data_IF_421137951743
#
_entry.id   IF_421137951743
#
_cell.length_a   1.000
_cell.length_b   1.000
_cell.length_c   1.000
_cell.angle_alpha   90.00
_cell.angle_beta   90.00
_cell.angle_gamma   90.00
#
_symmetry.space_group_name_H-M   'P 1'
#
loop_
_entity.id
_entity.type
_entity.pdbx_description
1 polymer ?
#
# COMPACT_ATOMS: atom_id res chain seq x y z
N UNK A 1 10.62 41.07 21.74
CA UNK A 1 10.22 41.50 20.47
C UNK A 1 9.45 40.41 19.92
N UNK A 2 8.43 40.21 19.89
CA UNK A 2 7.96 38.67 18.96
C UNK A 2 7.87 38.77 17.41
N UNK A 3 8.95 37.87 16.59
CA UNK A 3 9.02 37.81 15.22
C UNK A 3 7.56 37.23 15.28
N UNK A 4 6.83 38.26 14.23
CA UNK A 4 5.81 37.84 13.62
C UNK A 4 5.47 36.83 12.88
N UNK A 5 4.84 35.95 13.05
CA UNK A 5 4.35 34.48 12.13
C UNK A 5 3.63 35.00 10.83
N UNK A 6 5.29 34.30 10.12
CA UNK A 6 4.81 34.52 8.93
C UNK A 6 3.97 33.86 7.58
N UNK A 7 2.38 33.57 6.79
CA UNK A 7 2.65 32.71 6.59
C UNK A 7 2.51 31.98 5.49
N UNK A 8 3.39 33.14 4.52
CA UNK A 8 4.10 33.06 2.95
C UNK A 8 5.34 32.34 2.89
N UNK A 9 5.95 31.83 4.81
CA UNK A 9 7.02 31.27 4.67
C UNK A 9 6.87 29.48 5.21
N UNK A 10 5.59 29.48 5.05
CA UNK A 10 5.29 27.70 5.85
C UNK A 10 4.55 27.40 4.32
N UNK A 11 5.53 26.97 3.54
CA UNK A 11 5.11 26.24 2.55
C UNK A 11 5.12 25.09 2.12
N UNK A 12 4.19 23.80 2.86
CA UNK A 12 4.39 22.74 2.40
C UNK A 12 5.36 21.93 1.90
N UNK A 13 5.73 22.87 0.79
CA UNK A 13 7.04 22.78 0.16
C UNK A 13 8.83 22.65 0.42
N UNK A 14 8.60 23.32 1.80
CA UNK A 14 9.70 23.30 2.36
C UNK A 14 10.38 22.69 3.56
N UNK A 15 9.57 21.35 3.80
CA UNK A 15 9.57 20.02 4.60
C UNK A 15 10.10 19.27 3.67
N UNK A 16 11.54 18.77 4.31
CA UNK A 16 12.14 17.88 3.58
C UNK A 16 11.32 16.49 3.58
N UNK A 17 10.48 16.27 4.81
CA UNK A 17 9.49 15.15 3.92
C UNK A 17 8.63 14.91 3.40
N UNK A 18 8.24 16.17 2.45
CA UNK A 18 7.71 16.41 1.46
C UNK A 18 8.31 16.96 0.09
N UNK A 19 9.45 16.91 0.50
CA UNK A 19 10.10 17.08 -0.93
C UNK A 19 9.96 15.70 -2.48
N UNK A 20 9.81 14.67 -1.79
CA UNK A 20 9.73 13.85 -2.49
C UNK A 20 8.07 13.17 -2.85
N UNK A 21 7.11 14.10 -2.19
CA UNK A 21 5.56 14.24 -2.88
C UNK A 21 5.41 14.90 -4.01
N UNK A 22 5.90 15.65 -4.44
CA UNK A 22 6.05 15.91 -5.96
C UNK A 22 5.93 14.82 -6.75
N UNK A 23 6.96 14.30 -6.85
CA UNK A 23 6.74 12.75 -7.50
C UNK A 23 5.84 11.54 -7.22
N UNK A 24 5.24 11.45 -6.35
CA UNK A 24 3.67 10.87 -6.31
C UNK A 24 2.81 11.25 -6.35
N UNK A 25 2.43 12.65 -6.32
CA UNK A 25 1.47 13.55 -7.02
C UNK A 25 1.73 13.54 -8.52
N UNK A 26 3.07 13.61 -9.31
CA UNK A 26 2.92 13.50 -10.50
C UNK A 26 3.01 12.11 -11.28
N UNK A 27 3.20 11.35 -10.39
CA UNK A 27 2.53 9.88 -10.84
C UNK A 27 1.58 9.52 -10.96
N UNK A 28 0.67 9.86 -9.86
CA UNK A 28 -0.27 9.59 -9.57
C UNK A 28 -1.65 10.55 -10.69
N UNK A 29 -1.14 11.86 -11.27
CA UNK A 29 -1.93 12.51 -12.42
C UNK A 29 -1.53 11.98 -13.74
N UNK A 30 -0.41 11.28 -13.64
CA UNK A 30 0.15 10.46 -15.48
C UNK A 30 -0.80 9.80 -15.02
N UNK A 31 -1.53 8.67 -13.97
CA UNK A 31 -2.31 7.28 -13.81
C UNK A 31 -3.49 8.14 -14.29
N UNK A 32 -4.11 8.95 -13.74
CA UNK A 32 -5.15 9.93 -13.61
C UNK A 32 -5.71 10.11 -15.34
N UNK A 33 -4.31 10.40 -16.02
CA UNK A 33 -4.67 11.28 -17.28
C UNK A 33 -4.70 10.07 -18.56
N UNK A 34 -3.53 8.75 -17.87
CA UNK A 34 -4.20 7.82 -19.06
C UNK A 34 -5.32 6.86 -18.81
N UNK A 35 -5.85 7.46 -17.74
CA UNK A 35 -7.12 7.03 -17.22
C UNK A 35 -8.04 7.67 -18.07
N UNK A 36 -8.37 8.62 -18.23
CA UNK A 36 -9.25 9.80 -18.87
C UNK A 36 -8.80 9.15 -20.25
N UNK A 37 -7.98 9.12 -21.27
CA UNK A 37 -7.44 9.00 -22.29
C UNK A 37 -8.44 7.82 -23.19
N UNK A 38 -9.02 6.98 -22.27
CA UNK A 38 -9.63 5.89 -22.71
C UNK A 38 -10.77 5.96 -22.70
N UNK A 39 -11.46 6.62 -22.30
CA UNK A 39 -12.72 6.82 -22.40
C UNK A 39 -13.50 8.17 -23.29
N UNK A 40 -14.23 7.33 -24.42
CA UNK A 40 -14.98 8.37 -24.78
C UNK A 40 -15.46 9.74 -24.58
N UNK A 41 -15.36 11.15 -25.48
CA UNK A 41 -16.22 12.21 -24.20
C UNK A 41 -17.39 11.73 -23.98
N UNK A 42 -17.58 11.05 -22.86
CA UNK A 42 -19.13 11.67 -22.31
C UNK A 42 -19.88 12.57 -22.22
N UNK A 43 -20.58 12.94 -22.98
CA UNK A 43 -21.55 14.50 -22.15
C UNK A 43 -21.73 14.23 -20.62
N UNK A 44 -21.08 14.60 -19.72
CA UNK A 44 -21.48 14.54 -18.84
C UNK A 44 -20.92 16.07 -17.62
N UNK A 45 -20.96 16.17 -16.58
CA UNK A 45 -20.66 17.24 -15.50
C UNK A 45 -18.34 17.31 -15.58
N UNK A 46 -18.08 18.07 -15.74
CA UNK A 46 -16.55 18.13 -15.65
C UNK A 46 -16.08 17.65 -14.58
N UNK A 47 -15.17 17.41 -14.42
CA UNK A 47 -14.30 16.55 -13.39
C UNK A 47 -14.21 17.84 -11.84
N UNK A 48 -14.96 17.72 -10.78
CA UNK A 48 -15.04 18.83 -10.26
C UNK A 48 -12.88 20.02 -10.16
N UNK A 49 -12.50 18.66 -9.77
CA UNK A 49 -11.37 19.42 -9.79
C UNK A 49 -10.45 18.99 -10.88
N UNK A 50 -8.96 19.99 -11.34
CA UNK A 50 -8.52 19.97 -12.27
C UNK A 50 -7.21 20.62 -12.11
N UNK A 51 -6.19 20.31 -13.05
CA UNK A 51 -4.90 21.43 -12.43
C UNK A 51 -4.51 21.44 -10.98
N UNK A 52 -4.00 22.57 -10.72
CA UNK A 52 -3.92 22.95 -9.38
C UNK A 52 -4.40 22.14 -8.57
N UNK A 53 -5.73 22.53 -8.20
CA UNK A 53 -6.91 21.83 -7.47
C UNK A 53 -6.71 20.53 -7.34
N UNK A 54 -6.11 20.03 -8.32
CA UNK A 54 -6.48 18.44 -8.52
C UNK A 54 -5.41 17.87 -7.85
N UNK A 55 -3.96 18.30 -8.01
CA UNK A 55 -2.60 18.46 -7.65
C UNK A 55 -2.63 18.20 -5.89
N UNK A 56 -3.60 19.25 -5.51
CA UNK A 56 -3.68 19.73 -3.92
C UNK A 56 -4.43 18.98 -3.42
N UNK A 57 -5.35 18.36 -4.42
CA UNK A 57 -6.17 16.63 -3.80
C UNK A 57 -5.73 15.83 -3.58
N UNK A 58 -5.02 15.12 -3.98
CA UNK A 58 -4.55 14.24 -4.21
C UNK A 58 -3.07 14.50 -3.00
N UNK A 59 -2.30 15.46 -2.84
CA UNK A 59 -1.58 15.92 -1.74
C UNK A 59 -2.14 15.61 -0.25
N UNK A 60 -3.49 16.24 -0.39
CA UNK A 60 -4.45 16.34 1.06
C UNK A 60 -4.72 14.78 1.13
N UNK A 61 -4.91 14.12 0.12
CA UNK A 61 -5.43 12.62 0.30
C UNK A 61 -4.21 11.66 1.07
N UNK A 62 -2.90 12.54 0.41
CA UNK A 62 -1.73 11.69 1.07
C UNK A 62 -1.29 11.98 2.46
N UNK A 63 -1.75 12.93 2.98
CA UNK A 63 -1.51 13.85 4.04
C UNK A 63 -2.47 13.09 4.87
N UNK A 64 -3.79 12.50 4.30
CA UNK A 64 -4.60 11.87 5.55
C UNK A 64 -4.03 10.67 5.87
N UNK A 65 -3.56 9.83 4.64
CA UNK A 65 -2.52 8.39 5.14
C UNK A 65 -1.51 8.45 5.81
N UNK A 66 -0.52 9.41 5.48
CA UNK A 66 0.29 9.81 5.89
C UNK A 66 0.99 10.74 7.56
N UNK A 67 0.11 11.63 7.41
CA UNK A 67 -0.26 12.09 8.77
C UNK A 67 -0.97 11.61 9.64
N UNK A 68 -2.22 11.00 9.18
CA UNK A 68 -3.39 10.91 9.99
C UNK A 68 -4.49 11.51 10.17
N UNK A 69 -4.06 12.49 9.34
CA UNK A 69 -5.25 13.76 9.36
C UNK A 69 -6.77 13.66 9.04
N UNK A 70 -7.16 14.06 9.76
CA UNK A 70 -8.86 13.78 9.65
C UNK A 70 -9.23 14.61 8.56
N UNK A 71 -9.89 14.09 7.92
CA UNK A 71 -10.79 14.44 6.44
C UNK A 71 -11.50 15.83 6.60
N UNK A 72 -12.05 16.24 7.51
CA UNK A 72 -12.75 17.80 7.57
C UNK A 72 -11.14 18.42 8.06
N UNK A 73 -10.82 18.27 8.83
CA UNK A 73 -9.29 19.15 9.04
C UNK A 73 -7.93 19.37 7.87
N UNK A 74 -7.66 18.46 7.44
CA UNK A 74 -7.62 18.63 5.99
C UNK A 74 -8.10 19.37 5.12
N UNK A 75 -9.24 19.26 5.10
CA UNK A 75 -10.37 19.97 3.67
C UNK A 75 -10.15 21.73 4.00
N UNK A 76 -10.63 21.97 5.13
CA UNK A 76 -10.23 23.22 5.79
C UNK A 76 -8.80 23.92 5.18
N UNK A 77 -7.32 23.00 5.91
CA UNK A 77 -5.76 23.21 5.35
C UNK A 77 -6.05 23.88 3.93
N UNK A 78 -6.56 22.62 2.96
CA UNK A 78 -5.99 22.90 1.35
C UNK A 78 -7.81 23.52 1.01
N UNK A 79 -8.71 24.22 1.59
CA UNK A 79 -9.51 24.66 0.98
C UNK A 79 -10.25 24.09 -0.43
N UNK A 80 -10.58 22.69 0.30
CA UNK A 80 -11.12 21.79 -0.55
C UNK A 80 -12.42 21.03 0.59
N UNK A 81 -13.44 21.29 0.39
CA UNK A 81 -14.77 20.39 1.03
C UNK A 81 -14.34 18.98 0.94
N UNK A 82 -14.18 18.35 2.26
CA UNK A 82 -13.95 17.33 2.69
C UNK A 82 -14.55 16.50 2.20
N UNK A 83 -15.96 16.27 1.54
CA UNK A 83 -16.98 15.35 1.01
C UNK A 83 -16.28 15.42 -0.60
N UNK A 84 -15.96 16.34 -0.95
CA UNK A 84 -15.47 16.23 -2.82
C UNK A 84 -13.86 15.18 -2.45
N UNK A 85 -13.16 15.83 -1.44
CA UNK A 85 -11.70 15.21 -1.21
C UNK A 85 -11.90 13.62 -0.86
N UNK A 86 -12.91 13.35 0.17
CA UNK A 86 -13.19 11.57 0.59
C UNK A 86 -13.75 11.13 -0.95
N UNK A 87 -14.45 11.99 -1.63
CA UNK A 87 -15.34 11.14 -2.88
C UNK A 87 -14.70 11.43 -3.75
N UNK A 88 -13.49 11.51 -4.15
CA UNK A 88 -12.44 11.59 -4.99
C UNK A 88 -12.01 10.09 -4.65
N UNK A 89 -11.09 10.38 -3.34
CA UNK A 89 -10.70 8.97 -2.64
C UNK A 89 -11.44 7.48 -2.77
N UNK A 90 -12.63 8.11 -2.71
CA UNK A 90 -13.67 6.70 -3.09
C UNK A 90 -14.11 6.29 -4.38
N UNK A 91 -13.89 7.36 -5.47
CA UNK A 91 -14.37 6.74 -6.81
C UNK A 91 -12.79 6.16 -6.99
N UNK A 92 -11.27 6.99 -6.81
CA UNK A 92 -10.34 6.04 -7.15
C UNK A 92 -10.49 4.75 -6.74
N UNK A 93 -10.65 4.60 -5.23
CA UNK A 93 -10.37 3.26 -4.60
C UNK A 93 -11.45 2.17 -5.72
N UNK A 94 -12.30 2.73 -5.83
CA UNK A 94 -13.54 1.97 -6.38
C UNK A 94 -12.74 1.45 -7.97
N UNK A 95 -12.03 2.30 -8.47
CA UNK A 95 -11.86 2.43 -9.57
C UNK A 95 -10.24 1.31 -10.41
N UNK A 96 -10.20 1.28 -8.74
CA UNK A 96 -8.75 0.35 -8.66
C UNK A 96 -7.55 1.17 -8.97
N UNK A 97 -7.44 2.95 -8.93
CA UNK A 97 -6.09 3.79 -9.47
C UNK A 97 -5.41 2.80 -8.54
N UNK A 98 -4.92 3.13 -7.12
CA UNK A 98 -3.95 3.03 -6.45
C UNK A 98 -3.27 1.84 -7.03
N UNK A 99 -3.92 0.29 -6.80
CA UNK A 99 -3.45 -1.16 -7.62
C UNK A 99 -3.02 -0.87 -8.88
N UNK A 100 -3.22 -0.09 -9.58
CA UNK A 100 -2.64 -0.15 -11.18
C UNK A 100 -1.39 1.09 -11.06
N UNK A 101 -1.48 1.77 -10.47
CA UNK A 101 -0.27 2.85 -10.10
C UNK A 101 1.06 2.21 -9.54
N UNK A 102 0.06 1.43 -8.08
CA UNK A 102 1.35 1.15 -7.51
C UNK A 102 1.94 -0.27 -8.06
N UNK A 103 0.97 -1.17 -9.11
CA UNK A 103 1.93 -2.37 -10.41
C UNK A 103 2.34 -1.91 -11.15
N UNK A 104 2.42 -0.33 -11.80
CA UNK A 104 3.39 0.08 -13.02
C UNK A 104 4.42 0.57 -12.08
N UNK A 105 4.58 1.08 -10.80
CA UNK A 105 6.02 1.49 -10.16
C UNK A 105 6.98 0.47 -9.63
N UNK A 106 6.09 -0.99 -9.44
CA UNK A 106 6.80 -1.99 -8.68
C UNK A 106 7.78 -2.87 -10.46
N UNK A 107 6.17 -2.46 -11.05
CA UNK A 107 7.33 -2.85 -12.86
C UNK A 107 8.58 -2.13 -13.15
N UNK A 108 8.27 -0.81 -13.07
CA UNK A 108 9.46 0.24 -13.24
C UNK A 108 10.54 -0.31 -12.25
N UNK A 109 10.29 -0.15 -11.18
CA UNK A 109 11.33 -0.28 -9.65
C UNK A 109 11.98 -1.91 -10.81
N UNK A 110 11.41 -3.08 -11.15
CA UNK A 110 11.98 -3.89 -11.33
C UNK A 110 12.88 -3.82 -12.43
N UNK A 111 12.21 -3.49 -13.46
CA UNK A 111 12.82 -2.94 -14.69
C UNK A 111 14.23 -2.55 -14.52
N UNK A 112 14.35 -1.11 -13.70
CA UNK A 112 15.30 -0.25 -13.22
C UNK A 112 16.63 -1.69 -12.35
N UNK A 113 16.20 -2.10 -11.90
CA UNK A 113 17.02 -3.07 -11.26
C UNK A 113 17.33 -4.68 -11.96
N UNK A 114 17.19 -4.24 -13.33
CA UNK A 114 16.95 -5.21 -14.10
C UNK A 114 16.62 -6.89 -13.87
N UNK A 115 15.30 -6.68 -13.06
CA UNK A 115 14.71 -8.03 -13.22
C UNK A 115 13.38 -8.37 -13.95
N UNK A 116 12.84 -9.61 -14.11
CA UNK A 116 11.90 -9.95 -14.70
C UNK A 116 10.65 -9.31 -14.15
N UNK A 117 9.65 -8.82 -14.84
CA UNK A 117 8.68 -8.31 -14.40
C UNK A 117 7.46 -9.13 -13.35
N UNK A 118 7.33 -10.16 -13.48
CA UNK A 118 7.25 -11.34 -12.42
C UNK A 118 8.65 -12.04 -11.70
N UNK A 119 7.79 -11.95 -10.29
CA UNK A 119 9.01 -12.88 -9.64
C UNK A 119 8.57 -14.50 -9.21
N UNK A 120 9.91 -15.03 -9.07
CA UNK A 120 9.72 -16.44 -9.24
C UNK A 120 9.39 -17.25 -8.12
N UNK A 121 9.37 -16.04 -6.36
CA UNK A 121 9.08 -15.76 -5.38
C UNK A 121 8.41 -15.10 -4.56
N UNK A 122 7.74 -14.83 -3.45
CA UNK A 122 6.83 -14.02 -2.78
C UNK A 122 6.90 -14.07 -1.28
N UNK A 123 7.44 -13.38 -0.56
CA UNK A 123 7.15 -13.69 1.03
C UNK A 123 5.92 -13.31 1.41
N UNK A 124 5.48 -13.51 2.54
CA UNK A 124 3.95 -13.86 2.85
C UNK A 124 4.01 -13.34 4.56
N UNK A 125 4.00 -12.43 4.83
CA UNK A 125 3.56 -12.51 6.34
C UNK A 125 2.55 -11.63 6.59
N UNK A 126 2.01 -11.53 8.22
CA UNK A 126 0.85 -10.53 8.15
C UNK A 126 0.72 -9.66 9.59
N UNK A 127 0.15 -8.72 10.06
CA UNK A 127 0.23 -7.89 11.05
C UNK A 127 -1.08 -6.85 11.68
N UNK A 128 -1.22 -7.75 13.06
CA UNK A 128 -2.62 -7.11 13.97
C UNK A 128 -1.93 -5.48 13.94
N UNK A 129 -3.30 -4.96 14.18
CA UNK A 129 -3.66 -3.41 13.90
C UNK A 129 -4.68 -3.43 15.19
N UNK A 130 -4.60 -2.37 15.63
CA UNK A 130 -5.94 -1.75 16.38
C UNK A 130 -6.68 -0.53 15.51
N UNK A 131 -7.84 -0.92 15.81
CA UNK A 131 -9.17 -0.32 15.10
C UNK A 131 -9.95 0.32 16.08
N UNK A 132 -10.20 1.30 15.53
CA UNK A 132 -11.79 2.55 16.32
C UNK A 132 -12.89 1.32 16.14
N UNK A 133 -13.94 1.65 17.28
CA UNK A 133 -14.91 0.72 17.59
C UNK A 133 -16.09 1.03 15.78
N UNK A 134 -16.12 1.78 14.91
CA UNK A 134 -16.74 2.14 13.69
C UNK A 134 -15.85 1.47 12.72
N UNK A 135 -14.81 0.63 12.56
CA UNK A 135 -13.99 0.01 11.57
C UNK A 135 -14.89 -1.29 11.16
N UNK A 136 -14.71 -1.28 9.93
CA UNK A 136 -15.24 -2.93 9.77
C UNK A 136 -14.70 -4.12 10.34
N UNK A 137 -15.26 -4.93 10.32
CA UNK A 137 -15.10 -6.46 10.76
C UNK A 137 -14.19 -6.76 11.16
N UNK A 138 -14.00 -6.30 12.80
CA UNK A 138 -13.07 -6.21 13.91
C UNK A 138 -12.93 -7.31 14.59
N UNK A 139 -12.29 -8.07 15.05
CA UNK A 139 -12.09 -9.42 15.64
C UNK A 139 -10.60 -9.32 16.17
N UNK A 140 -10.50 -10.08 17.45
CA UNK A 140 -9.46 -10.12 18.48
C UNK A 140 -8.59 -11.01 18.21
N UNK A 141 -7.32 -10.40 18.28
CA UNK A 141 -6.19 -11.36 17.97
C UNK A 141 -5.70 -12.04 20.07
N UNK A 142 -5.86 -12.97 20.04
CA UNK A 142 -5.80 -13.64 21.46
C UNK A 142 -3.91 -13.56 21.85
N UNK A 143 -3.74 -13.76 20.82
CA UNK A 143 -1.71 -14.28 20.90
C UNK A 143 -1.17 -12.83 20.97
N UNK A 144 -1.56 -11.58 20.25
CA UNK A 144 -0.97 -10.34 20.37
C UNK A 144 -1.81 -9.50 21.40
N UNK A 145 -3.09 -9.82 22.26
CA UNK A 145 -4.23 -9.01 22.69
C UNK A 145 -4.82 -7.71 21.68
N UNK A 146 -4.77 -7.72 20.56
CA UNK A 146 -4.96 -6.65 19.52
C UNK A 146 -6.82 -7.28 19.28
N UNK A 147 -7.52 -6.33 19.76
CA UNK A 147 -8.74 -5.66 19.25
C UNK A 147 -8.77 -4.99 17.80
N UNK A 148 -8.84 -5.74 16.53
CA UNK A 148 -8.65 -4.83 15.25
C UNK A 148 -8.71 -5.42 13.86
N UNK A 149 -7.41 -4.95 13.20
CA UNK A 149 -7.68 -5.93 11.79
C UNK A 149 -6.65 -6.30 11.85
N UNK A 150 -6.42 -7.34 10.85
CA UNK A 150 -4.98 -8.03 10.43
C UNK A 150 -5.05 -8.14 8.74
N UNK A 151 -3.48 -6.84 8.54
CA UNK A 151 -3.05 -7.09 7.42
C UNK A 151 -2.29 -7.77 6.71
N UNK A 152 -2.42 -8.83 5.51
CA UNK A 152 -1.73 -9.90 5.10
C UNK A 152 -1.37 -9.37 3.53
N UNK A 153 0.40 -9.72 3.61
CA UNK A 153 1.05 -9.23 2.50
C UNK A 153 1.40 -10.06 1.76
N UNK A 154 1.82 -10.39 0.78
CA UNK A 154 3.03 -10.99 -0.18
C UNK A 154 3.60 -10.35 -0.82
N UNK A 155 4.84 -9.78 -0.43
CA UNK A 155 5.60 -9.18 -1.23
C UNK A 155 6.89 -9.85 -2.09
N UNK A 156 7.36 -9.07 -2.98
CA UNK A 156 8.66 -9.47 -3.52
C UNK A 156 9.77 -9.01 -2.86
N UNK A 157 11.13 -9.79 -3.57
CA UNK A 157 12.37 -9.44 -2.64
C UNK A 157 12.60 -8.19 -2.28
N UNK A 158 11.97 -7.24 -2.31
CA UNK A 158 12.42 -5.51 -2.66
C UNK A 158 11.30 -5.13 -1.03
N UNK A 159 10.52 -6.30 -1.04
CA UNK A 159 9.20 -5.41 0.22
C UNK A 159 8.12 -5.13 -0.55
N UNK A 160 8.01 -4.77 -2.11
CA UNK A 160 6.91 -4.01 -2.81
C UNK A 160 5.64 -5.03 -2.55
N UNK A 161 4.06 -4.92 -2.60
CA UNK A 161 3.23 -5.59 -2.15
C UNK A 161 2.60 -6.33 -3.29
N UNK A 162 2.48 -7.19 -4.49
CA UNK A 162 2.15 -8.32 -4.86
C UNK A 162 0.57 -7.81 -5.01
N UNK A 163 0.33 -8.82 -3.90
CA UNK A 163 -0.78 -8.82 -3.28
C UNK A 163 -1.23 -8.30 -1.82
N UNK A 164 -2.38 -7.61 -1.45
CA UNK A 164 -3.02 -7.28 -0.09
C UNK A 164 -4.27 -7.87 0.32
N UNK A 165 -4.15 -8.71 1.54
CA UNK A 165 -5.58 -8.50 2.17
C UNK A 165 -5.91 -8.49 3.45
N UNK A 166 -7.00 -7.64 4.04
CA UNK A 166 -7.45 -7.43 5.01
C UNK A 166 -8.42 -8.11 5.77
N UNK A 167 -8.03 -8.57 7.08
CA UNK A 167 -9.58 -9.46 7.54
C UNK A 167 -9.55 -9.06 9.01
N UNK A 168 -10.70 -9.63 9.79
CA UNK A 168 -10.28 -9.07 11.13
C UNK A 168 -9.45 -10.03 11.65
N UNK A 169 -8.98 -9.31 12.84
CA UNK A 169 -7.51 -9.90 13.75
C UNK A 169 -7.80 -11.50 14.27
N UNK A 170 -8.87 -11.71 14.88
CA UNK A 170 -9.02 -12.70 15.15
C UNK A 170 -8.82 -14.41 14.23
N UNK A 171 -8.37 -13.84 12.80
CA UNK A 171 -8.69 -14.47 11.40
C UNK A 171 -7.02 -15.02 11.76
N UNK A 172 -6.97 -16.69 11.67
CA UNK A 172 -5.90 -17.31 11.51
C UNK A 172 -5.12 -17.01 10.37
N UNK A 173 -3.63 -16.57 10.38
CA UNK A 173 -2.55 -16.57 8.96
C UNK A 173 -2.89 -17.24 7.84
N UNK A 174 -2.99 -19.15 8.38
CA UNK A 174 -2.96 -19.73 6.87
C UNK A 174 -4.82 -19.44 6.29
N UNK A 175 -5.58 -19.24 7.06
CA UNK A 175 -6.71 -18.80 6.40
C UNK A 175 -7.13 -17.51 5.85
N UNK A 176 -5.98 -16.51 6.12
CA UNK A 176 -6.04 -14.93 5.77
C UNK A 176 -5.11 -14.97 4.52
N UNK A 177 -4.18 -15.77 4.43
CA UNK A 177 -3.37 -16.02 3.13
C UNK A 177 -4.45 -15.85 1.96
N UNK A 178 -5.25 -17.06 2.04
CA UNK A 178 -6.13 -17.79 0.88
C UNK A 178 -5.82 -16.77 -0.27
N UNK A 179 -6.85 -15.62 0.34
CA UNK A 179 -7.39 -14.42 -0.96
C UNK A 179 -6.06 -14.20 -1.24
N UNK A 180 -4.68 -13.94 -0.39
CA UNK A 180 -3.48 -13.39 -1.47
C UNK A 180 -3.05 -14.32 -2.28
N UNK A 181 -3.14 -15.34 -2.24
CA UNK A 181 -3.07 -16.56 -3.35
C UNK A 181 -4.01 -16.12 -4.22
N UNK A 182 -4.98 -15.88 -3.72
CA UNK A 182 -5.85 -16.13 -5.53
C UNK A 182 -5.77 -14.36 -5.92
N UNK A 183 -4.99 -13.29 -5.56
CA UNK A 183 -4.93 -12.60 -6.04
C UNK A 183 -3.92 -12.23 -7.25
N UNK A 184 -2.65 -13.43 -6.42
CA UNK A 184 -1.53 -13.76 -6.97
C UNK A 184 -1.78 -14.55 -8.00
N UNK A 185 -2.46 -15.71 -7.84
CA UNK A 185 -2.86 -16.44 -9.86
C UNK A 185 -3.48 -15.66 -10.22
N UNK A 186 -4.64 -14.88 -10.08
CA UNK A 186 -5.33 -13.47 -10.78
C UNK A 186 -4.50 -12.60 -11.76
N UNK A 187 -3.03 -12.32 -11.25
CA UNK A 187 -2.42 -11.27 -11.82
C UNK A 187 -1.34 -12.51 -13.07
N UNK A 188 -0.98 -13.90 -12.52
CA UNK A 188 -0.45 -14.84 -13.33
C UNK A 188 0.97 -15.40 -12.58
N UNK A 189 1.08 -15.18 -11.49
CA UNK A 189 2.00 -15.53 -10.85
C UNK A 189 1.71 -16.68 -10.42
N UNK A 190 2.82 -17.83 -10.61
CA UNK A 190 3.36 -19.22 -10.87
C UNK A 190 4.67 -19.32 -9.98
N UNK A 191 4.87 -19.48 -8.27
CA UNK A 191 6.34 -19.14 -8.28
C UNK A 191 6.00 -20.26 -6.70
N UNK A 192 6.82 -19.50 -5.61
CA UNK A 192 6.58 -20.27 -4.52
C UNK A 192 6.11 -18.86 -3.26
N UNK A 193 5.46 -19.31 -2.84
CA UNK A 193 5.26 -18.13 -1.59
C UNK A 193 6.01 -19.07 0.16
N UNK A 194 6.42 -17.71 0.37
CA UNK A 194 7.54 -18.22 1.38
C UNK A 194 6.70 -17.59 2.94
N UNK A 195 6.35 -18.11 3.99
CA UNK A 195 6.06 -18.07 5.15
C UNK A 195 6.71 -18.51 6.40
N UNK A 196 6.09 -17.63 7.48
CA UNK A 196 6.62 -18.73 8.72
C UNK A 196 5.96 -19.83 9.14
N UNK A 197 5.94 -20.31 10.10
CA UNK A 197 5.37 -22.09 10.34
C UNK A 197 3.41 -21.88 10.34
N UNK A 198 3.61 -20.71 10.57
CA UNK A 198 1.81 -20.66 10.46
C UNK A 198 1.06 -20.77 9.08
N UNK A 199 1.94 -20.40 8.02
CA UNK A 199 1.22 -20.92 6.99
C UNK A 199 1.82 -22.95 6.66
N UNK A 200 1.58 -23.55 7.39
CA UNK A 200 2.11 -24.87 7.21
C UNK A 200 0.55 -25.95 7.18
N UNK A 201 0.38 -26.64 6.34
CA UNK A 201 -0.45 -27.28 6.90
C UNK A 201 -1.04 -27.86 5.59
N UNK A 202 -1.34 -29.18 5.39
CA UNK A 202 -2.09 -29.71 3.64
C UNK A 202 -3.07 -29.15 3.29
N UNK A 203 -4.08 -28.39 4.06
CA UNK A 203 -5.09 -27.40 3.44
C UNK A 203 -4.80 -26.43 2.90
N UNK A 204 -3.89 -25.47 3.10
CA UNK A 204 -3.12 -24.40 2.83
C UNK A 204 -2.12 -24.72 1.66
N UNK A 205 -1.44 -25.74 1.71
CA UNK A 205 -0.49 -26.40 -0.02
C UNK A 205 -1.52 -26.67 -0.72
N UNK A 206 -2.51 -27.63 -0.55
CA UNK A 206 -3.61 -27.97 -1.60
C UNK A 206 -4.31 -26.85 -2.45
N UNK A 207 -4.52 -25.84 -1.33
CA UNK A 207 -4.92 -24.47 -1.98
C UNK A 207 -3.73 -23.56 -2.68
N UNK A 208 -2.78 -23.40 -2.31
CA UNK A 208 -1.73 -23.13 -3.31
C UNK A 208 -1.55 -24.25 -4.57
N UNK A 209 -1.30 -25.28 -4.57
CA UNK A 209 -1.09 -26.26 -5.15
C UNK A 209 -2.53 -26.07 -7.01
N UNK A 210 -3.77 -26.02 -6.39
CA UNK A 210 -4.81 -25.40 -7.04
C UNK A 210 -4.68 -24.51 -7.83
N UNK A 211 -3.98 -23.76 -7.39
CA UNK A 211 -3.54 -22.33 -7.95
C UNK A 211 -2.25 -22.00 -8.94
N UNK A 212 -1.56 -23.08 -9.05
CA UNK A 212 -0.16 -23.47 -9.31
C UNK A 212 1.13 -22.84 -8.52
N UNK A 213 0.57 -22.56 -7.24
CA UNK A 213 1.70 -21.70 -6.43
C UNK A 213 2.13 -22.62 -5.44
N UNK A 214 3.43 -22.98 -5.14
CA UNK A 214 4.30 -23.82 -3.92
C UNK A 214 3.73 -22.46 -2.85
N UNK A 215 3.32 -23.51 -1.65
CA UNK A 215 3.65 -22.65 -0.17
C UNK A 215 4.75 -23.31 0.68
N UNK A 216 5.73 -22.36 0.63
CA UNK A 216 6.83 -23.08 1.47
C UNK A 216 7.59 -22.14 3.01
N UNK A 217 6.39 -23.04 3.82
CA UNK A 217 6.96 -22.84 5.14
C UNK A 217 7.86 -23.21 5.72
N UNK A 218 9.07 -21.53 6.24
CA UNK A 218 10.47 -21.60 6.77
C UNK A 218 10.47 -22.06 8.01
N UNK A 219 11.16 -23.13 8.02
CA UNK A 219 11.29 -23.67 9.47
C UNK A 219 12.53 -22.72 10.37
N UNK A 220 12.20 -21.85 11.39
CA UNK A 220 13.29 -21.80 12.00
C UNK A 220 14.20 -22.95 12.35
N UNK A 221 15.55 -23.08 11.56
CA UNK A 221 16.82 -23.58 12.49
C UNK A 221 16.52 -24.91 13.07
N UNK A 222 16.10 -25.94 12.67
CA UNK A 222 15.63 -27.58 12.95
C UNK A 222 15.18 -28.09 12.09
N UNK A 223 16.70 -28.94 11.37
CA UNK A 223 16.24 -29.60 9.88
C UNK A 223 16.90 -29.61 8.94
N UNK A 224 18.17 -29.09 8.44
CA UNK A 224 18.84 -29.66 7.00
C UNK A 224 18.40 -28.77 5.83
N UNK A 225 17.13 -28.08 5.87
CA UNK A 225 16.94 -27.44 4.75
C UNK A 225 17.19 -25.85 4.87
N UNK A 226 18.08 -25.51 4.47
CA UNK A 226 18.66 -23.85 4.23
C UNK A 226 17.76 -23.20 3.69
N UNK A 227 16.56 -22.76 4.59
CA UNK A 227 15.82 -21.23 4.00
C UNK A 227 16.67 -20.42 4.51
N UNK A 228 16.80 -19.05 3.86
CA UNK A 228 17.96 -18.19 4.28
C UNK A 228 16.50 -17.15 5.51
N UNK A 229 16.93 -17.61 6.70
CA UNK A 229 16.36 -16.20 7.79
C UNK A 229 16.50 -15.00 7.33
N UNK A 230 17.04 -14.73 6.48
CA UNK A 230 17.58 -13.18 5.37
C UNK A 230 16.38 -13.13 4.74
N UNK A 231 15.71 -13.88 4.36
CA UNK A 231 14.45 -13.08 3.71
C UNK A 231 13.52 -13.06 4.19
N UNK A 232 13.03 -13.64 5.30
CA UNK A 232 11.52 -12.97 6.20
C UNK A 232 12.17 -11.77 7.02
N UNK A 233 12.73 -11.37 6.81
CA UNK A 233 13.24 -9.70 7.46
C UNK A 233 12.68 -9.12 6.04
N UNK A 234 12.52 -9.11 4.61
CA UNK A 234 12.04 -8.44 3.88
C UNK A 234 10.39 -7.66 4.03
N UNK A 235 9.59 -8.97 4.40
CA UNK A 235 8.35 -8.55 4.68
C UNK A 235 7.89 -8.22 5.99
N UNK A 236 9.02 -8.29 7.13
CA UNK A 236 8.91 -7.64 8.39
C UNK A 236 8.84 -6.59 7.93
N UNK A 237 9.92 -5.71 7.42
CA UNK A 237 10.69 -4.34 6.69
C UNK A 237 9.30 -3.60 6.43
N UNK A 238 8.60 -4.60 5.05
CA UNK A 238 7.78 -4.22 4.63
C UNK A 238 6.18 -3.25 5.29
N UNK A 239 6.17 -4.19 6.20
CA UNK A 239 5.34 -4.09 7.72
C UNK A 239 5.50 -3.22 8.85
N UNK A 240 6.68 -2.89 8.39
CA UNK A 240 7.70 -1.88 9.53
C UNK A 240 7.33 -0.46 8.74
N UNK A 241 7.67 -0.04 7.01
CA UNK A 241 7.27 0.86 6.15
C UNK A 241 6.03 1.62 6.76
N UNK A 242 4.90 0.86 6.34
CA UNK A 242 3.53 1.24 6.40
C UNK A 242 3.31 1.81 7.80
N UNK A 243 4.08 1.17 8.98
CA UNK A 243 3.89 1.84 10.22
C UNK A 243 4.15 3.09 10.52
N UNK A 244 4.86 3.58 9.39
CA UNK A 244 5.32 5.42 9.85
C UNK A 244 4.46 5.88 8.90
N UNK A 245 3.35 5.17 8.48
CA UNK A 245 2.00 6.05 8.03
C UNK A 245 1.08 6.09 8.87
N UNK A 246 1.03 7.12 9.65
CA UNK A 246 0.06 7.58 10.98
C UNK A 246 -1.45 6.97 10.94
N UNK A 247 -2.07 6.85 9.55
CA UNK A 247 -3.51 6.47 9.21
C UNK A 247 -3.48 4.45 9.75
N UNK A 248 -2.80 4.15 9.04
CA UNK A 248 -2.16 2.64 9.11
C UNK A 248 -1.64 1.90 10.51
N UNK A 249 -1.67 2.90 12.01
CA UNK A 249 -1.39 2.13 13.05
C UNK A 249 -2.63 2.19 13.72
N UNK A 250 -3.83 3.19 13.91
CA UNK A 250 -4.96 2.85 14.13
C UNK A 250 -5.98 3.11 13.08
N UNK A 251 -6.95 1.79 12.58
CA UNK A 251 -8.02 2.01 11.33
C UNK A 251 -8.87 2.15 11.61
N UNK A 252 -9.55 3.15 10.84
CA UNK A 252 -10.90 4.03 10.95
C UNK A 252 -11.48 3.51 9.93
N UNK A 253 -11.06 3.00 9.22
CA UNK A 253 -11.72 2.67 7.72
C UNK A 253 -13.56 1.95 7.70
N UNK A 254 -14.31 2.20 7.25
CA UNK A 254 -15.33 1.54 7.18
C UNK A 254 -15.61 0.37 6.35
N UNK A 255 -14.34 0.54 4.94
CA UNK A 255 -14.55 -0.63 4.21
C UNK A 255 -12.79 -0.87 3.75
N UNK A 256 -13.08 -2.51 3.53
CA UNK A 256 -12.01 -3.33 3.45
C UNK A 256 -11.01 -2.40 2.41
N UNK A 257 -11.80 -1.91 1.12
CA UNK A 257 -11.40 -1.32 -0.02
C UNK A 257 -10.78 -0.31 0.57
N UNK A 258 -11.62 0.67 1.43
CA UNK A 258 -10.41 1.96 1.29
C UNK A 258 -9.26 1.48 2.68
N UNK A 259 -9.02 0.34 3.11
CA UNK A 259 -7.78 0.55 4.18
C UNK A 259 -7.06 -0.07 2.97
N UNK A 260 -7.07 -1.28 2.17
CA UNK A 260 -6.25 -1.54 1.21
C UNK A 260 -5.48 -0.18 -0.06
N UNK A 261 -6.48 0.76 0.26
CA UNK A 261 -6.16 1.46 -0.68
C UNK A 261 -5.07 2.64 -0.58
N UNK A 262 -5.33 2.78 1.33
CA UNK A 262 -4.09 3.59 1.96
C UNK A 262 -3.08 2.92 2.41
N UNK A 263 -2.96 1.37 2.24
CA UNK A 263 -1.65 0.71 2.44
C UNK A 263 -1.17 0.82 1.04
N UNK A 264 -1.96 0.70 -0.24
CA UNK A 264 -1.55 1.11 -1.70
C UNK A 264 -0.97 1.97 -1.57
N UNK A 265 -1.42 3.36 -1.39
CA UNK A 265 -0.91 4.94 -1.25
C UNK A 265 0.78 4.73 -0.66
N UNK A 266 0.45 4.17 0.92
CA UNK A 266 1.60 4.07 1.85
C UNK A 266 2.71 3.57 0.41
N UNK A 267 2.68 2.56 -0.21
CA UNK A 267 3.85 1.96 -0.43
C UNK A 267 4.10 2.70 -2.16
N UNK A 268 2.86 3.15 -2.85
CA UNK A 268 3.04 4.26 -4.06
C UNK A 268 4.08 5.43 -3.64
N UNK A 269 3.96 5.69 -2.48
CA UNK A 269 4.81 6.83 -1.71
C UNK A 269 6.15 6.83 -1.58
N UNK A 270 6.36 5.31 -0.74
CA UNK A 270 7.85 4.99 -0.89
C UNK A 270 8.57 4.35 -1.91
N UNK A 271 7.81 4.11 -3.15
CA UNK A 271 8.42 3.76 -4.13
C UNK A 271 8.70 4.41 -5.22
N UNK A 272 8.06 5.94 -5.23
CA UNK A 272 7.78 6.66 -6.25
C UNK A 272 9.38 7.65 -5.82
N UNK A 273 9.60 7.89 -4.57
CA UNK A 273 10.73 8.39 -3.93
C UNK A 273 11.96 7.24 -3.93
N UNK A 274 11.95 5.92 -4.36
CA UNK A 274 13.09 5.36 -4.32
C UNK A 274 13.23 5.25 -6.25
N UNK A 275 12.21 5.23 -6.40
CA UNK A 275 12.44 5.42 -8.17
C UNK A 275 13.34 6.88 -8.12
N UNK A 276 13.05 8.46 -7.72
CA UNK A 276 13.52 9.14 -7.73
C UNK A 276 14.89 9.29 -8.08
N UNK A 277 15.16 8.76 -6.44
CA UNK A 277 16.83 8.80 -6.29
C UNK A 277 17.71 7.55 -6.82
N UNK A 278 17.06 6.63 -7.43
CA UNK A 278 17.63 5.52 -8.44
C UNK A 278 18.22 6.51 -9.82
N UNK A 279 17.16 7.16 -10.77
CA UNK A 279 17.50 8.44 -11.61
C UNK A 279 18.15 9.19 -11.23
N UNK A 280 18.46 10.52 -10.28
CA UNK A 280 19.25 11.21 -9.38
C UNK A 280 20.44 10.87 -9.44
N UNK A 281 20.92 9.40 -8.97
CA UNK A 281 22.26 8.58 -8.78
C UNK A 281 22.68 8.79 -10.05
N UNK A 282 21.82 7.99 -11.43
CA UNK A 282 22.14 7.72 -12.77
C UNK A 282 22.50 9.02 -13.17
N UNK A 283 22.03 10.35 -13.27
CA UNK A 283 22.77 11.52 -13.38
C UNK A 283 24.05 11.69 -12.56
N UNK A 284 24.02 11.58 -11.87
CA UNK A 284 25.50 11.86 -11.08
C UNK A 284 26.56 10.83 -10.72
N UNK A 285 26.53 9.97 -11.84
CA UNK A 285 27.62 9.05 -12.37
C UNK A 285 28.08 9.17 -13.49
#
# INVERSE_FOLDING_TARGET
>A
MGTAFNPAKTSLASWDAFRDVDAVVDAMLAELTAMAGTKPTRRGPKPPLAGAALRKAILAIWCVCFCGMQWRAIGQLCDIPFGTLYSLFARWTRLGLWRRLLNRLILAWRQACGDTPEPSAVIVDSRSCRSAPTCFGRGFDGGKKIKGIKIHLAVDKYGFPLAIHVSPANRHDSKGIVPVLHQLAGRGFKGTALGNLSYRGQRLSRAGEALGIAIQPSAGGHGGTFIPEGIRWVVERSLAWISRYRRLNTIFERTEGHLVAFIEIAFISILSRRLVRLVTQEISA
#
